data_IF_841503453938
#
_entry.id   IF_841503453938
#
_cell.length_a   1.000
_cell.length_b   1.000
_cell.length_c   1.000
_cell.angle_alpha   90.00
_cell.angle_beta   90.00
_cell.angle_gamma   90.00
#
_symmetry.space_group_name_H-M   'P 1'
#
loop_
_entity.id
_entity.type
_entity.pdbx_description
1 polymer ?
#
# COMPACT_ATOMS: atom_id res chain seq x y z
N UNK A 1 26.53 7.84 8.61
CA UNK A 1 25.77 8.95 7.42
C UNK A 1 26.11 8.58 6.29
N UNK A 2 27.51 8.92 5.81
CA UNK A 2 27.97 8.91 4.33
C UNK A 2 27.48 7.63 3.52
N UNK A 3 27.39 6.75 4.01
CA UNK A 3 26.93 5.55 3.16
C UNK A 3 25.91 5.72 2.64
N UNK A 4 24.83 6.10 3.65
CA UNK A 4 23.48 6.12 3.28
C UNK A 4 23.04 7.45 2.52
N UNK A 5 23.53 8.16 2.65
CA UNK A 5 23.85 9.91 1.39
C UNK A 5 23.75 9.08 0.25
N UNK A 6 25.17 8.16 0.26
CA UNK A 6 25.54 7.78 -0.95
C UNK A 6 24.93 6.19 -2.06
N UNK A 7 24.29 5.26 -0.76
CA UNK A 7 23.22 4.69 -1.72
C UNK A 7 21.71 5.63 -2.06
N UNK A 8 21.47 6.62 -1.31
CA UNK A 8 20.26 7.37 -1.76
C UNK A 8 20.33 7.68 -2.75
N UNK A 9 22.03 8.50 -3.07
CA UNK A 9 22.19 9.50 -4.41
C UNK A 9 22.64 8.28 -5.37
N UNK A 10 22.73 7.26 -5.19
CA UNK A 10 22.97 6.23 -5.93
C UNK A 10 21.43 5.76 -6.82
N UNK A 11 20.12 5.35 -5.92
CA UNK A 11 19.28 5.37 -6.08
C UNK A 11 18.43 6.31 -6.89
N UNK A 12 18.34 7.70 -6.23
CA UNK A 12 18.23 8.91 -7.53
C UNK A 12 18.97 8.73 -8.82
N UNK A 13 20.06 8.46 -8.62
CA UNK A 13 20.71 8.73 -9.97
C UNK A 13 19.91 7.59 -10.79
N UNK A 14 20.45 6.24 -11.13
CA UNK A 14 19.34 5.93 -11.65
C UNK A 14 17.77 5.90 -11.82
N UNK A 15 17.16 6.30 -11.08
CA UNK A 15 15.42 6.79 -11.26
C UNK A 15 16.01 7.80 -12.59
N UNK A 16 16.68 9.02 -12.10
CA UNK A 16 16.67 9.74 -13.08
C UNK A 16 17.32 9.76 -14.46
N UNK A 17 18.30 9.00 -14.16
CA UNK A 17 18.66 8.90 -15.81
C UNK A 17 17.85 7.68 -16.73
N UNK A 18 17.17 6.53 -15.84
CA UNK A 18 16.10 6.26 -16.76
C UNK A 18 14.84 7.07 -17.16
N UNK A 19 14.79 7.92 -16.00
CA UNK A 19 13.49 9.01 -16.78
C UNK A 19 13.80 10.07 -18.20
N UNK A 20 15.37 10.33 -17.81
CA UNK A 20 16.08 11.11 -18.76
C UNK A 20 15.92 10.56 -20.38
N UNK A 21 16.20 9.27 -20.19
CA UNK A 21 16.75 8.04 -21.63
C UNK A 21 14.83 8.07 -21.90
N UNK A 22 14.00 8.16 -21.37
CA UNK A 22 12.65 8.27 -21.71
C UNK A 22 12.24 9.78 -22.36
N UNK A 23 12.57 10.53 -21.65
CA UNK A 23 12.31 11.96 -22.14
C UNK A 23 13.04 12.44 -23.73
N UNK A 24 14.63 12.03 -23.51
CA UNK A 24 15.04 12.16 -24.47
C UNK A 24 15.15 11.91 -26.17
N UNK A 25 14.27 10.36 -25.33
CA UNK A 25 13.87 9.48 -26.88
C UNK A 25 12.93 10.12 -27.29
N UNK A 26 13.08 9.63 -28.88
CA UNK A 26 11.72 9.78 -29.91
C UNK A 26 9.97 9.33 -29.50
N UNK A 27 10.39 8.48 -28.52
CA UNK A 27 8.91 7.43 -27.40
C UNK A 27 8.00 9.11 -26.79
N UNK A 28 8.88 10.09 -25.99
CA UNK A 28 8.12 11.54 -26.00
C UNK A 28 7.45 12.39 -26.54
N UNK A 29 8.56 12.41 -28.29
CA UNK A 29 7.78 13.31 -29.11
C UNK A 29 6.58 13.16 -29.21
N UNK A 30 6.34 11.62 -29.53
CA UNK A 30 5.39 11.46 -30.40
C UNK A 30 4.23 11.34 -29.69
N UNK A 31 4.45 10.66 -27.89
CA UNK A 31 3.34 10.17 -27.52
C UNK A 31 2.62 11.97 -26.50
N UNK A 32 3.67 12.88 -26.15
CA UNK A 32 3.55 14.26 -25.84
C UNK A 32 1.96 14.99 -26.11
N UNK A 33 1.42 14.89 -27.65
CA UNK A 33 1.10 15.72 -27.96
C UNK A 33 -1.02 15.04 -27.74
N UNK A 34 -0.86 13.96 -27.56
CA UNK A 34 -1.86 13.08 -27.46
C UNK A 34 -2.04 13.26 -25.85
N UNK A 35 -1.06 13.22 -25.14
CA UNK A 35 -0.91 13.03 -23.82
C UNK A 35 -1.58 14.97 -23.18
N UNK A 36 -1.43 16.25 -24.18
CA UNK A 36 -1.82 17.33 -23.79
C UNK A 36 -3.33 17.48 -23.89
N UNK A 37 -3.74 16.54 -24.91
CA UNK A 37 -5.32 17.25 -24.92
C UNK A 37 -6.32 17.45 -23.88
N UNK A 38 -7.06 18.08 -24.25
CA UNK A 38 -7.98 18.32 -22.88
C UNK A 38 -8.80 17.12 -22.80
N UNK A 39 -9.09 16.30 -23.49
CA UNK A 39 -10.06 15.27 -23.16
C UNK A 39 -8.79 14.01 -22.13
N UNK A 40 -8.05 14.14 -22.61
CA UNK A 40 -6.95 13.58 -22.07
C UNK A 40 -6.60 13.93 -20.35
N UNK A 41 -6.54 15.34 -20.54
CA UNK A 41 -6.63 15.52 -18.79
C UNK A 41 -7.95 15.31 -18.10
N UNK A 42 -9.24 15.78 -18.75
CA UNK A 42 -10.09 15.22 -17.56
C UNK A 42 -10.73 13.45 -17.79
N UNK A 43 -9.92 12.84 -18.61
CA UNK A 43 -10.11 11.68 -18.22
C UNK A 43 -9.31 11.14 -17.35
N UNK A 44 -7.94 11.49 -16.82
CA UNK A 44 -7.12 11.33 -15.62
C UNK A 44 -7.38 12.14 -15.22
N UNK A 45 -7.83 13.17 -14.80
CA UNK A 45 -8.76 13.81 -13.41
C UNK A 45 -9.33 12.87 -13.33
N UNK A 46 -11.10 12.04 -13.83
CA UNK A 46 -11.66 11.29 -12.87
C UNK A 46 -11.16 9.78 -13.04
N UNK A 47 -10.33 9.55 -13.48
CA UNK A 47 -9.14 8.37 -13.37
C UNK A 47 -8.64 8.17 -12.02
N UNK A 48 -8.31 9.49 -11.51
CA UNK A 48 -7.66 9.79 -10.46
C UNK A 48 -8.89 9.94 -9.12
N UNK A 49 -9.81 10.25 -9.30
CA UNK A 49 -11.07 10.80 -8.40
C UNK A 49 -11.70 9.00 -7.90
N UNK A 50 -11.58 8.04 -9.78
CA UNK A 50 -12.06 6.74 -9.36
C UNK A 50 -11.02 6.22 -8.70
N UNK A 51 -10.00 5.98 -8.79
CA UNK A 51 -8.69 5.25 -7.93
C UNK A 51 -8.47 5.86 -6.47
N UNK A 52 -8.64 7.02 -6.56
CA UNK A 52 -8.70 7.74 -5.14
C UNK A 52 -9.97 7.02 -4.58
N UNK A 53 -10.95 7.16 -4.84
CA UNK A 53 -11.89 6.35 -3.99
C UNK A 53 -11.94 4.91 -3.55
N UNK A 54 -11.39 4.25 -4.71
CA UNK A 54 -11.08 2.66 -4.96
C UNK A 54 -9.96 2.61 -3.61
N UNK A 55 -9.22 3.09 -3.85
CA UNK A 55 -8.07 3.37 -2.61
C UNK A 55 -8.52 3.62 -1.21
N UNK A 56 -9.44 4.46 -1.45
CA UNK A 56 -9.69 4.81 0.37
C UNK A 56 -10.88 3.64 1.13
N UNK A 57 -11.91 3.09 -0.26
CA UNK A 57 -12.56 1.53 -0.01
C UNK A 57 -11.32 0.45 0.33
N UNK A 58 -10.01 0.69 -0.31
CA UNK A 58 -9.29 -0.68 0.18
C UNK A 58 -8.91 -0.93 1.77
N UNK A 59 -8.93 -0.11 2.33
CA UNK A 59 -8.18 0.81 3.77
C UNK A 59 -9.68 0.51 4.50
N UNK A 60 -10.74 0.91 3.84
CA UNK A 60 -11.84 0.73 4.92
C UNK A 60 -12.23 -0.87 5.31
N UNK A 61 -12.28 -1.09 3.81
CA UNK A 61 -12.72 -2.82 3.43
C UNK A 61 -11.97 -3.75 4.53
N UNK A 62 -10.64 -3.32 4.30
CA UNK A 62 -9.78 -4.03 5.44
C UNK A 62 -9.91 -4.15 6.42
N UNK A 63 -10.12 -2.96 7.04
CA UNK A 63 -10.70 -2.94 8.81
C UNK A 63 -11.71 -3.28 9.35
N UNK A 64 -12.88 -3.36 8.38
CA UNK A 64 -13.82 -3.89 8.54
C UNK A 64 -14.11 -4.94 8.17
N UNK A 65 -14.02 -5.68 7.20
CA UNK A 65 -14.18 -7.21 6.81
C UNK A 65 -12.94 -8.22 7.86
N UNK A 66 -11.70 -7.66 8.27
CA UNK A 66 -10.79 -8.06 9.25
C UNK A 66 -11.61 -8.12 10.59
N UNK A 67 -12.45 -7.37 11.16
CA UNK A 67 -13.30 -6.80 11.92
C UNK A 67 -14.15 -7.82 11.94
N UNK A 68 -15.08 -7.94 10.74
CA UNK A 68 -16.71 -9.58 10.32
C UNK A 68 -15.55 -10.61 11.19
N UNK A 69 -14.28 -10.69 10.06
CA UNK A 69 -13.94 -11.72 10.42
C UNK A 69 -13.93 -12.69 11.62
N UNK A 70 -13.39 -11.68 12.41
CA UNK A 70 -12.90 -11.65 13.92
C UNK A 70 -14.61 -11.79 14.86
N UNK A 71 -15.54 -11.47 14.55
CA UNK A 71 -16.77 -11.81 15.04
C UNK A 71 -17.39 -12.48 15.10
N UNK A 72 -17.18 -13.02 13.69
CA UNK A 72 -17.66 -14.55 13.35
C UNK A 72 -16.35 -15.72 14.06
N UNK A 73 -15.27 -15.40 14.18
CA UNK A 73 -14.11 -16.12 14.60
C UNK A 73 -14.91 -17.12 16.03
N UNK A 74 -14.28 -18.43 16.55
CA UNK A 74 -14.93 -18.94 17.53
C UNK A 74 -14.35 -18.11 19.01
N UNK A 75 -13.33 -17.38 19.21
CA UNK A 75 -12.75 -16.69 19.99
C UNK A 75 -12.94 -15.18 19.82
N UNK A 76 -13.64 -14.26 18.95
CA UNK A 76 -14.30 -13.51 18.84
C UNK A 76 -12.82 -11.93 19.23
N UNK A 77 -13.41 -10.96 20.15
CA UNK A 77 -12.17 -10.04 20.59
C UNK A 77 -11.16 -10.66 20.58
N UNK A 78 -11.23 -11.79 21.48
CA UNK A 78 -9.69 -11.87 22.06
C UNK A 78 -8.92 -12.78 21.08
N UNK A 79 -9.16 -12.71 19.56
CA UNK A 79 -8.48 -13.07 18.59
C UNK A 79 -7.44 -12.51 18.31
N UNK A 80 -7.61 -10.93 18.52
CA UNK A 80 -6.74 -9.66 18.23
C UNK A 80 -5.48 -10.01 19.12
N UNK A 81 -5.67 -10.16 20.38
CA UNK A 81 -4.54 -10.84 21.45
C UNK A 81 -3.61 -11.66 20.94
N UNK A 82 -4.35 -13.16 20.42
CA UNK A 82 -3.86 -14.31 20.48
C UNK A 82 -3.46 -14.94 19.45
N UNK A 83 -3.82 -14.59 18.50
CA UNK A 83 -4.00 -15.54 17.28
C UNK A 83 -3.01 -14.25 16.19
N UNK A 84 -2.58 -14.76 15.06
CA UNK A 84 -1.97 -13.92 13.56
C UNK A 84 -2.87 -13.70 13.01
N UNK A 85 -3.00 -12.62 12.50
CA UNK A 85 -3.69 -11.80 10.86
C UNK A 85 -3.56 -13.10 9.89
N UNK A 86 -2.82 -14.10 10.02
CA UNK A 86 -2.68 -14.92 8.87
C UNK A 86 -3.66 -16.36 9.14
N UNK A 87 -3.59 -16.41 10.44
CA UNK A 87 -4.97 -17.55 11.00
C UNK A 87 -6.17 -17.17 10.41
N UNK A 88 -6.73 -16.05 10.45
CA UNK A 88 -7.87 -15.62 9.42
C UNK A 88 -8.15 -15.84 7.82
N UNK A 89 -7.05 -16.53 7.29
CA UNK A 89 -7.09 -16.46 5.74
C UNK A 89 -7.00 -18.14 5.83
N UNK A 90 -7.29 -18.88 6.64
CA UNK A 90 -7.58 -20.02 6.39
C UNK A 90 -8.83 -20.54 6.99
N UNK A 91 -9.35 -21.72 6.34
CA UNK A 91 -10.65 -22.24 6.83
C UNK A 91 -10.51 -23.29 7.52
N UNK A 92 -11.62 -23.36 8.69
CA UNK A 92 -11.81 -24.40 9.66
C UNK A 92 -10.99 -25.52 9.52
N UNK A 93 -9.86 -26.57 10.30
CA UNK A 93 -9.96 -27.59 10.09
C UNK A 93 -8.58 -27.53 9.25
N UNK A 94 -7.69 -26.38 8.67
CA UNK A 94 -6.67 -26.38 7.90
C UNK A 94 -5.42 -26.34 9.30
N UNK A 95 -4.40 -27.52 8.85
CA UNK A 95 -3.00 -27.52 9.88
C UNK A 95 -2.00 -26.40 9.94
N UNK A 96 -2.00 -25.80 10.67
CA UNK A 96 -1.44 -24.43 11.04
C UNK A 96 -0.61 -24.87 12.03
N UNK A 97 1.07 -24.85 12.02
CA UNK A 97 1.91 -25.45 12.68
C UNK A 97 1.81 -27.02 13.34
N UNK A 98 1.04 -27.73 12.85
CA UNK A 98 0.71 -29.22 13.48
C UNK A 98 -0.65 -28.81 14.44
N UNK A 99 -1.30 -28.05 14.65
CA UNK A 99 -2.38 -27.55 15.01
C UNK A 99 -3.85 -27.32 14.24
N UNK A 100 -5.18 -28.04 14.32
CA UNK A 100 -5.87 -27.31 13.58
C UNK A 100 -6.51 -26.29 14.37
N UNK A 101 -6.80 -25.28 12.95
CA UNK A 101 -7.33 -24.19 13.20
C UNK A 101 -8.48 -24.06 13.23
N UNK A 102 -9.08 -23.34 14.46
CA UNK A 102 -10.58 -23.40 14.46
C UNK A 102 -11.18 -22.40 14.44
N UNK A 103 -10.52 -21.14 13.65
CA UNK A 103 -10.60 -19.46 14.35
C UNK A 103 -11.82 -19.07 12.96
N UNK A 104 -11.54 -19.14 11.42
CA UNK A 104 -11.64 -18.55 10.52
C UNK A 104 -12.97 -19.07 10.00
N UNK A 105 -13.85 -18.53 10.25
CA UNK A 105 -15.11 -19.28 9.64
C UNK A 105 -15.75 -18.25 8.32
N UNK A 106 -14.60 -17.38 8.13
CA UNK A 106 -14.99 -16.46 7.00
C UNK A 106 -13.51 -15.88 6.51
N UNK A 107 -12.94 -17.21 5.72
CA UNK A 107 -11.11 -17.14 5.20
C UNK A 107 -11.25 -16.19 3.86
N UNK A 108 -12.20 -16.77 3.32
CA UNK A 108 -12.46 -15.72 2.06
C UNK A 108 -12.78 -14.47 1.99
N UNK A 109 -13.65 -13.81 3.15
CA UNK A 109 -12.94 -12.21 3.08
C UNK A 109 -11.97 -11.53 3.58
N UNK A 110 -11.32 -12.12 4.05
CA UNK A 110 -9.62 -12.33 4.33
C UNK A 110 -9.04 -12.20 2.98
N UNK A 111 -9.17 -12.93 2.42
CA UNK A 111 -8.66 -13.42 0.99
C UNK A 111 -8.73 -12.42 0.06
N UNK A 112 -10.47 -12.00 -0.02
CA UNK A 112 -11.01 -10.69 -1.24
C UNK A 112 -9.86 -9.71 -0.92
N UNK A 113 -9.70 -9.11 0.33
CA UNK A 113 -8.99 -8.44 1.03
C UNK A 113 -7.78 -7.91 0.79
N UNK A 114 -7.00 -8.83 0.53
CA UNK A 114 -5.40 -9.05 0.22
C UNK A 114 -5.46 -9.19 -1.71
N UNK A 115 -6.82 -10.02 -1.83
CA UNK A 115 -6.29 -9.96 -3.29
C UNK A 115 -7.06 -8.66 -4.58
N UNK A 116 -7.77 -7.47 -3.13
CA UNK A 116 -8.18 -6.64 -3.86
C UNK A 116 -7.12 -5.55 -4.08
N UNK A 117 -6.33 -5.60 -2.94
CA UNK A 117 -4.90 -4.72 -2.65
C UNK A 117 -3.75 -5.13 -3.80
N UNK A 118 -4.00 -6.04 -3.98
CA UNK A 118 -3.00 -6.34 -4.89
C UNK A 118 -3.15 -5.92 -6.31
N UNK A 119 -4.81 -5.55 -6.80
CA UNK A 119 -4.97 -5.25 -7.96
C UNK A 119 -4.88 -3.71 -8.10
N UNK A 120 -5.24 -2.88 -6.75
CA UNK A 120 -5.80 -1.47 -6.59
C UNK A 120 -4.14 -0.90 -6.59
N UNK A 121 -3.25 -1.22 -6.09
CA UNK A 121 -2.08 -0.33 -5.41
C UNK A 121 -1.42 0.34 -6.55
N UNK A 122 -0.58 -0.48 -7.52
CA UNK A 122 -0.08 -0.10 -8.65
C UNK A 122 -0.65 0.96 -9.81
N UNK A 123 -1.60 0.70 -10.20
CA UNK A 123 -2.66 1.25 -10.71
C UNK A 123 -2.96 3.23 -10.26
N UNK A 124 -3.00 2.59 -8.54
CA UNK A 124 -3.05 3.80 -7.80
C UNK A 124 -1.91 4.64 -7.90
N UNK A 125 -0.66 3.88 -7.54
CA UNK A 125 0.68 4.65 -7.36
C UNK A 125 0.76 6.21 -9.02
N UNK A 126 0.78 4.97 -10.01
CA UNK A 126 0.67 5.22 -11.12
C UNK A 126 -0.56 6.65 -11.58
N UNK A 127 -1.58 6.48 -11.31
CA UNK A 127 -2.67 7.29 -11.77
C UNK A 127 -2.75 8.63 -10.82
N UNK A 128 -2.36 8.43 -9.22
CA UNK A 128 -2.85 9.11 -7.92
C UNK A 128 -1.58 10.28 -7.75
N UNK A 129 -0.46 9.07 -7.54
CA UNK A 129 0.70 9.70 -6.64
C UNK A 129 1.76 10.03 -7.81
N UNK A 130 2.41 9.12 -8.64
CA UNK A 130 3.41 9.88 -9.45
C UNK A 130 3.42 11.41 -10.04
N UNK A 131 1.71 11.62 -10.22
CA UNK A 131 1.69 13.15 -10.72
C UNK A 131 2.31 13.82 -9.76
N UNK A 132 2.01 13.92 -8.58
CA UNK A 132 1.70 14.95 -6.89
C UNK A 132 3.36 14.54 -6.70
N UNK A 133 3.98 13.79 -7.15
CA UNK A 133 5.37 13.36 -6.18
C UNK A 133 6.87 14.17 -7.37
N UNK A 134 7.94 14.81 -6.22
CA UNK A 134 9.26 14.82 -7.19
C UNK A 134 9.53 14.22 -8.81
N UNK A 135 9.13 12.89 -8.39
CA UNK A 135 9.39 11.95 -9.34
C UNK A 135 10.93 11.42 -8.88
N UNK A 136 11.34 11.87 -7.85
CA UNK A 136 12.74 11.84 -7.77
C UNK A 136 13.35 10.43 -7.54
N UNK A 137 12.35 9.43 -6.84
CA UNK A 137 12.63 8.22 -6.43
C UNK A 137 11.48 6.76 -7.50
N UNK A 138 10.64 7.43 -8.01
CA UNK A 138 9.49 6.71 -8.96
C UNK A 138 10.03 5.48 -9.14
N UNK A 139 10.94 4.89 -9.60
CA UNK A 139 11.62 3.77 -9.98
C UNK A 139 11.65 2.96 -8.41
N UNK A 140 11.81 3.55 -7.41
CA UNK A 140 11.91 2.59 -6.33
C UNK A 140 10.64 2.51 -5.35
N UNK A 141 9.99 3.30 -5.79
CA UNK A 141 8.69 3.25 -5.11
C UNK A 141 7.64 2.74 -5.87
N UNK A 142 7.57 2.25 -7.37
CA UNK A 142 7.25 1.69 -8.03
C UNK A 142 7.97 0.20 -7.80
N UNK A 143 9.12 -0.22 -7.89
CA UNK A 143 9.15 -1.33 -7.15
C UNK A 143 8.50 -2.14 -5.58
N UNK A 144 8.46 -1.01 -5.09
CA UNK A 144 7.99 -1.81 -3.59
C UNK A 144 6.55 -1.51 -3.80
N UNK A 145 5.66 -1.06 -4.60
CA UNK A 145 4.33 -0.96 -4.82
C UNK A 145 4.07 -2.37 -5.60
N UNK A 146 4.77 -2.93 -6.34
CA UNK A 146 5.07 -4.28 -7.23
C UNK A 146 5.12 -5.33 -5.81
N UNK A 147 6.36 -5.47 -5.42
CA UNK A 147 6.58 -6.28 -4.32
C UNK A 147 5.55 -6.12 -3.17
N UNK A 148 4.48 -5.12 -2.94
CA UNK A 148 3.73 -5.21 -1.93
C UNK A 148 2.83 -6.04 -2.94
N UNK A 149 1.91 -5.53 -3.98
CA UNK A 149 0.95 -6.11 -4.65
C UNK A 149 1.24 -7.83 -4.76
N UNK A 150 2.52 -8.15 -4.98
CA UNK A 150 2.98 -9.30 -5.12
C UNK A 150 2.74 -10.28 -3.99
N UNK A 151 2.97 -9.69 -2.37
CA UNK A 151 2.90 -9.86 -1.27
C UNK A 151 1.34 -10.40 -0.62
N UNK A 152 0.62 -9.37 -0.95
CA UNK A 152 -0.67 -9.51 -1.06
C UNK A 152 -1.36 -10.68 -2.07
N UNK A 153 -1.40 -10.51 -3.18
CA UNK A 153 -1.35 -11.74 -3.86
C UNK A 153 -1.54 -12.94 -3.54
N UNK A 154 0.12 -13.25 -2.79
CA UNK A 154 0.79 -14.67 -2.44
C UNK A 154 -0.42 -14.86 -1.15
N UNK A 155 -0.31 -13.81 -0.40
CA UNK A 155 -1.33 -14.47 0.86
C UNK A 155 -2.77 -15.31 0.23
N UNK A 156 -3.51 -14.27 -0.99
CA UNK A 156 -4.98 -14.33 -1.20
C UNK A 156 -4.79 -15.90 -1.89
N UNK A 157 -4.10 -16.02 -2.88
CA UNK A 157 -4.37 -17.26 -3.56
C UNK A 157 -3.73 -18.27 -3.29
N UNK A 158 -2.89 -18.74 -1.92
CA UNK A 158 -1.85 -19.89 -2.20
C UNK A 158 -3.12 -20.94 -1.24
N UNK A 159 -4.03 -21.38 -1.68
CA UNK A 159 -5.12 -22.75 -0.89
C UNK A 159 -4.11 -23.74 -0.11
N UNK A 160 -3.18 -23.38 0.32
CA UNK A 160 -2.97 -24.65 0.61
C UNK A 160 -3.04 -25.17 2.20
N UNK A 161 -3.59 -26.75 2.15
CA UNK A 161 -4.50 -27.14 3.58
C UNK A 161 -3.65 -26.95 4.51
N UNK A 162 -2.63 -27.26 4.29
CA UNK A 162 -1.25 -27.47 5.54
C UNK A 162 -0.44 -25.94 5.07
N UNK A 163 -0.28 -25.58 6.44
CA UNK A 163 0.74 -24.47 6.85
C UNK A 163 1.68 -24.70 7.85
N UNK A 164 2.92 -24.52 7.31
CA UNK A 164 4.42 -24.91 8.10
C UNK A 164 5.11 -23.24 8.40
N UNK A 165 6.01 -23.22 9.25
CA UNK A 165 6.68 -21.73 9.61
C UNK A 165 7.63 -22.18 8.08
N UNK A 166 7.76 -20.86 7.56
CA UNK A 166 8.56 -21.01 6.28
C UNK A 166 7.52 -21.11 4.87
N UNK A 167 6.23 -20.87 4.96
CA UNK A 167 5.15 -21.40 3.99
C UNK A 167 5.22 -19.52 2.76
N UNK A 168 5.03 -20.58 1.85
CA UNK A 168 4.68 -18.83 1.00
C UNK A 168 3.82 -18.11 1.04
N UNK A 169 2.63 -18.44 1.64
CA UNK A 169 1.85 -17.25 2.69
C UNK A 169 2.51 -16.77 3.70
N UNK A 170 3.30 -17.26 4.63
CA UNK A 170 4.13 -16.00 5.51
C UNK A 170 5.11 -15.50 4.87
N UNK A 171 6.08 -16.24 3.86
CA UNK A 171 6.68 -15.11 3.00
C UNK A 171 5.83 -13.64 2.39
N UNK A 172 4.59 -14.27 1.97
CA UNK A 172 3.48 -13.17 1.39
C UNK A 172 3.32 -12.10 2.42
N UNK A 173 2.95 -12.45 3.64
CA UNK A 173 2.37 -11.84 4.73
C UNK A 173 3.59 -10.66 4.81
N UNK A 174 4.90 -11.41 5.53
CA UNK A 174 6.14 -10.71 5.54
C UNK A 174 6.75 -9.45 4.94
N UNK A 175 6.40 -10.10 3.56
CA UNK A 175 6.61 -9.12 2.55
C UNK A 175 5.48 -8.18 2.52
N UNK A 176 4.32 -8.10 2.67
CA UNK A 176 3.07 -7.37 2.81
C UNK A 176 3.25 -5.79 3.47
N UNK A 177 4.23 -6.71 4.97
CA UNK A 177 3.89 -5.75 5.77
C UNK A 177 5.03 -4.69 5.45
N UNK A 178 6.33 -5.47 5.96
CA UNK A 178 7.98 -4.78 5.75
C UNK A 178 7.99 -3.85 4.33
N UNK A 179 7.29 -4.67 3.25
CA UNK A 179 7.50 -3.54 1.97
C UNK A 179 6.63 -2.70 1.70
N UNK A 180 5.08 -2.94 2.46
CA UNK A 180 4.46 -1.86 2.61
C UNK A 180 4.60 -0.67 3.31
N UNK A 181 4.88 -0.48 4.44
CA UNK A 181 5.54 0.07 5.11
C UNK A 181 6.59 1.09 4.92
N UNK A 182 7.47 0.18 4.37
CA UNK A 182 8.70 1.17 3.24
C UNK A 182 7.94 1.67 2.15
N UNK A 183 7.49 0.84 1.75
CA UNK A 183 6.56 2.07 0.47
C UNK A 183 6.11 3.61 1.02
N UNK A 184 4.93 3.17 1.73
CA UNK A 184 4.92 4.51 2.81
C UNK A 184 5.84 5.68 2.80
N UNK A 185 7.52 5.26 3.75
CA UNK A 185 7.88 6.00 4.03
C UNK A 185 8.79 6.61 2.30
N UNK A 186 9.21 5.80 1.69
CA UNK A 186 9.75 6.37 0.23
C UNK A 186 8.41 7.55 -0.48
N UNK A 187 7.68 7.52 -0.64
CA UNK A 187 6.33 7.86 -1.01
C UNK A 187 6.52 9.11 -0.43
N UNK A 188 6.25 8.76 1.07
CA UNK A 188 6.61 10.43 1.73
C UNK A 188 7.66 11.01 1.48
N UNK A 189 8.74 10.69 1.48
CA UNK A 189 10.24 11.27 1.11
C UNK A 189 9.84 12.04 -0.19
N UNK A 190 9.26 11.83 -1.16
CA UNK A 190 8.96 11.86 -2.95
C UNK A 190 8.21 12.51 -2.94
N UNK A 191 7.06 12.86 -1.83
CA UNK A 191 5.71 13.79 -1.98
C UNK A 191 5.75 15.35 -2.02
N UNK A 192 5.41 16.26 -3.30
CA UNK A 192 5.44 17.30 -3.28
C UNK A 192 4.86 18.03 -1.54
N UNK A 193 5.59 18.68 -0.80
CA UNK A 193 5.43 19.43 0.46
C UNK A 193 4.32 20.69 0.15
N UNK A 194 4.39 20.53 -1.12
CA UNK A 194 3.51 22.36 -1.74
C UNK A 194 2.71 21.56 -2.01
N UNK A 195 2.36 20.53 -2.48
CA UNK A 195 0.54 19.93 -3.20
C UNK A 195 0.10 19.59 -2.25
N UNK A 196 0.98 18.21 -1.17
CA UNK A 196 0.14 17.34 -0.16
C UNK A 196 0.50 17.40 0.75
N UNK A 197 1.01 18.70 1.68
CA UNK A 197 1.73 18.77 3.09
C UNK A 197 1.36 17.29 3.94
N UNK A 198 -0.26 17.41 4.45
CA UNK A 198 -0.84 16.49 4.81
C UNK A 198 -0.33 14.77 5.02
N UNK A 199 -0.57 14.55 3.36
CA UNK A 199 -0.18 12.96 3.05
C UNK A 199 1.29 12.89 2.90
N UNK A 200 2.09 13.70 2.83
CA UNK A 200 3.63 13.59 3.34
C UNK A 200 3.70 13.22 4.59
N UNK A 201 3.14 13.75 5.61
CA UNK A 201 3.44 13.89 6.76
C UNK A 201 2.93 12.13 7.87
N UNK A 202 1.91 12.26 6.97
CA UNK A 202 1.14 10.96 7.31
C UNK A 202 1.58 9.45 6.54
N UNK A 203 1.83 9.44 5.57
CA UNK A 203 2.66 8.67 4.88
C UNK A 203 4.40 8.08 5.51
N UNK A 204 5.38 9.45 6.01
CA UNK A 204 6.28 8.80 6.82
C UNK A 204 5.98 9.17 8.14
N UNK A 205 5.10 9.22 8.95
CA UNK A 205 4.78 8.89 10.45
C UNK A 205 4.13 7.08 10.81
N UNK A 206 3.31 6.69 9.79
CA UNK A 206 2.32 5.41 9.71
C UNK A 206 3.79 4.56 9.04
N UNK A 207 4.54 4.61 8.06
CA UNK A 207 5.39 3.52 7.88
C UNK A 207 6.11 3.83 8.89
N UNK A 208 6.87 4.77 9.38
CA UNK A 208 7.72 4.94 10.74
C UNK A 208 7.44 4.26 12.25
N UNK A 209 6.26 3.91 12.37
CA UNK A 209 5.50 3.11 13.57
C UNK A 209 5.19 1.79 12.92
N UNK A 210 4.39 1.50 11.67
CA UNK A 210 4.79 -0.17 10.92
C UNK A 210 5.89 -0.53 11.28
N UNK A 211 7.05 0.14 10.53
CA UNK A 211 8.26 -0.30 10.84
C UNK A 211 8.99 -0.73 12.06
N UNK A 212 8.74 -0.14 12.95
CA UNK A 212 8.89 -0.39 14.36
C UNK A 212 8.35 -1.21 15.18
N UNK A 213 6.77 -1.47 14.57
CA UNK A 213 6.19 -2.25 15.17
C UNK A 213 6.70 -4.24 14.64
N UNK A 214 6.95 -4.11 13.32
CA UNK A 214 7.33 -5.02 12.82
C UNK A 214 8.63 -5.83 13.44
N UNK A 215 9.69 -4.26 13.17
CA UNK A 215 11.26 -4.91 14.08
C UNK A 215 10.92 -5.44 14.98
N UNK A 216 10.34 -4.80 16.14
CA UNK A 216 10.15 -5.53 17.44
C UNK A 216 9.53 -7.06 17.21
N UNK A 217 8.19 -7.36 16.50
CA UNK A 217 7.86 -8.43 16.30
C UNK A 217 9.11 -9.46 15.81
N UNK A 218 9.91 -9.15 15.00
CA UNK A 218 11.42 -9.89 14.17
C UNK A 218 12.07 -10.49 15.18
N UNK A 219 12.78 -9.27 16.13
CA UNK A 219 13.54 -9.56 17.55
C UNK A 219 13.25 -10.05 18.57
N UNK A 220 12.31 -9.56 18.85
CA UNK A 220 11.20 -10.08 20.15
C UNK A 220 10.08 -10.68 20.10
N UNK A 221 9.59 -11.86 19.72
CA UNK A 221 8.63 -12.37 19.31
C UNK A 221 8.04 -12.92 20.86
N UNK A 222 6.69 -11.66 21.28
CA UNK A 222 6.27 -11.82 22.39
C UNK A 222 5.06 -12.30 22.54
N UNK A 223 4.07 -12.01 23.57
CA UNK A 223 2.63 -12.76 23.73
C UNK A 223 2.14 -11.47 22.63
N UNK A 224 2.78 -10.03 22.64
CA UNK A 224 1.86 -9.15 21.67
C UNK A 224 2.33 -9.12 20.86
N UNK A 225 3.47 -9.94 20.02
CA UNK A 225 3.29 -10.06 18.41
C UNK A 225 2.20 -10.23 17.47
N UNK A 226 1.21 -10.54 17.75
CA UNK A 226 -0.81 -10.36 17.02
C UNK A 226 -0.66 -9.36 16.90
N UNK A 227 -0.44 -8.67 18.35
CA UNK A 227 -1.16 -6.60 18.10
C UNK A 227 -0.04 -6.13 17.44
N UNK A 228 0.76 -6.16 17.59
CA UNK A 228 2.37 -5.16 16.72
C UNK A 228 2.38 -5.40 15.36
N UNK A 229 1.93 -6.95 14.61
CA UNK A 229 1.34 -7.18 13.33
C UNK A 229 0.37 -6.65 12.91
N UNK A 230 -0.49 -6.30 13.73
CA UNK A 230 -1.84 -5.89 13.20
C UNK A 230 -1.45 -4.06 12.97
N UNK A 231 -1.34 -3.65 14.12
CA UNK A 231 -0.76 -2.43 13.94
C UNK A 231 0.35 -2.13 12.73
N UNK A 232 0.59 -2.87 12.20
CA UNK A 232 2.05 -2.56 11.14
C UNK A 232 1.38 -2.97 9.81
N UNK A 233 -0.11 -3.93 10.01
CA UNK A 233 -0.98 -4.09 8.54
C UNK A 233 -1.69 -2.22 8.40
N UNK A 234 -2.26 -2.01 9.86
CA UNK A 234 -3.08 -0.84 10.31
C UNK A 234 -2.88 0.44 9.48
N UNK A 235 -1.31 0.86 9.50
CA UNK A 235 -0.89 1.96 9.45
C UNK A 235 -0.66 1.69 7.96
N UNK A 236 -0.62 0.76 7.27
CA UNK A 236 -0.54 0.52 5.68
C UNK A 236 -2.56 0.65 5.19
N UNK A 237 -3.35 0.71 5.99
CA UNK A 237 -4.43 0.45 5.67
C UNK A 237 -5.32 2.00 5.90
N UNK A 238 -4.53 2.76 7.04
CA UNK A 238 -5.24 3.89 7.53
C UNK A 238 -3.94 4.97 6.68
N UNK A 239 -3.24 4.58 5.79
CA UNK A 239 -2.78 5.29 5.02
C UNK A 239 -3.30 5.21 3.65
N UNK A 240 -4.11 4.45 3.01
CA UNK A 240 -4.73 4.26 1.89
C UNK A 240 -5.88 5.22 1.77
N UNK A 241 -6.81 5.04 3.10
CA UNK A 241 -7.90 5.77 3.44
C UNK A 241 -7.43 7.30 3.29
N UNK A 242 -6.01 7.72 3.90
CA UNK A 242 -5.47 9.02 3.71
C UNK A 242 -5.13 9.35 2.49
N UNK A 243 -4.57 8.97 1.35
CA UNK A 243 -4.05 9.03 0.48
C UNK A 243 -4.96 9.25 -0.28
N UNK A 244 -6.25 8.31 -0.71
CA UNK A 244 -7.30 8.39 -1.55
C UNK A 244 -7.74 9.61 -1.26
N UNK A 245 -8.40 9.94 -0.20
CA UNK A 245 -8.93 11.28 0.25
C UNK A 245 -8.41 12.26 -0.28
N UNK A 246 -7.27 12.65 -0.15
CA UNK A 246 -6.05 13.64 -0.37
C UNK A 246 -5.76 14.18 -1.84
N UNK A 247 -6.07 12.78 -2.44
CA UNK A 247 -5.55 12.93 -3.72
C UNK A 247 -6.90 13.51 -4.27
N UNK A 248 -8.08 12.97 -3.88
CA UNK A 248 -9.37 13.84 -4.58
C UNK A 248 -9.60 14.95 -4.18
N UNK A 249 -9.33 15.43 -2.69
CA UNK A 249 -9.11 16.37 -1.96
C UNK A 249 -8.57 17.70 -2.85
N UNK A 250 -7.22 16.91 -3.39
CA UNK A 250 -6.12 18.08 -4.30
C UNK A 250 -6.87 18.29 -5.55
N UNK A 251 -7.64 17.54 -6.53
CA UNK A 251 -8.19 17.81 -7.23
C UNK A 251 -9.09 18.13 -7.55
N UNK A 252 -10.17 18.77 -6.19
CA UNK A 252 -11.09 19.45 -6.21
C UNK A 252 -10.70 21.00 -5.91
N UNK A 253 -9.44 21.15 -4.92
CA UNK A 253 -9.25 22.79 -4.65
C UNK A 253 -8.08 23.02 -5.57
N UNK A 254 -7.28 22.12 -7.15
CA UNK A 254 -6.97 22.69 -8.26
C UNK A 254 -7.82 23.32 -9.03
N UNK A 255 -9.07 22.53 -9.24
CA UNK A 255 -10.01 23.27 -10.05
C UNK A 255 -10.72 24.51 -9.72
N UNK A 256 -11.11 24.39 -8.11
CA UNK A 256 -11.67 25.53 -7.63
C UNK A 256 -10.63 26.82 -8.00
N UNK A 257 -9.57 26.79 -8.27
CA UNK A 257 -8.14 27.92 -8.48
C UNK A 257 -8.52 28.42 -9.86
N UNK A 258 -8.50 27.07 -10.91
CA UNK A 258 -9.01 26.71 -12.61
C UNK A 258 -10.27 28.22 -12.85
N UNK A 259 -11.35 27.83 -12.22
CA UNK A 259 -12.35 28.19 -11.86
C UNK A 259 -12.35 29.98 -12.00
N UNK A 260 -11.66 30.26 -10.33
CA UNK A 260 -11.36 31.48 -10.14
C UNK A 260 -10.56 32.44 -11.06
N UNK A 261 -9.42 31.94 -11.44
CA UNK A 261 -8.61 32.82 -12.37
C UNK A 261 -9.41 33.17 -13.75
N UNK A 262 -10.57 31.65 -14.09
CA UNK A 262 -11.30 32.45 -15.25
C UNK A 262 -12.28 33.58 -15.31
N UNK A 263 -12.40 33.79 -14.18
CA UNK A 263 -13.20 34.67 -14.04
C UNK A 263 -12.59 36.21 -13.44
N UNK A 264 -11.19 36.44 -14.03
CA UNK A 264 -10.45 37.70 -13.62
C UNK A 264 -9.80 38.06 -14.99
#
# INVERSE_FOLDING_TARGET
MKYLTLIFNFLVSISQNTRHYFKSGSFAIAVYPYLMHPCFKKMAMILTVIFGGLMAYAGVFYLFGEHVAILFSERSITTYFHHSTLELFFPIGSVIDGKESSLSNLPHIMRALFSYQSYIVVPFYFICLYPISHKRLWLVELLLALLFAIGTALVSEITSGRYSEGSLQNFGLSLTIIIGNLMLLFIGLDLDKTLTPRLKKSSLWLGFIGLICVSITMVYPTLFSPILERISLYTIMIWEIIAGFAVIRNIISHRQQEEDDEIY
#
